data_IF_687994576948
#
_entry.id   IF_687994576948
#
_cell.length_a   1.000
_cell.length_b   1.000
_cell.length_c   1.000
_cell.angle_alpha   90.00
_cell.angle_beta   90.00
_cell.angle_gamma   90.00
#
_symmetry.space_group_name_H-M   'P 1'
#
loop_
_entity.id
_entity.type
_entity.pdbx_description
1 polymer ?
#
# COMPACT_ATOMS: atom_id res chain seq x y z
N UNK A 1 1.09 20.99 -21.40
CA UNK A 1 1.70 20.35 -20.05
C UNK A 1 1.95 19.19 -21.18
N UNK A 2 3.64 19.11 -21.49
CA UNK A 2 3.71 17.57 -22.26
C UNK A 2 5.05 17.01 -21.50
N UNK A 3 5.69 16.04 -22.24
CA UNK A 3 6.50 14.95 -21.51
C UNK A 3 5.49 14.48 -20.21
N UNK A 4 4.96 13.52 -20.76
CA UNK A 4 4.83 12.13 -19.63
C UNK A 4 5.51 11.61 -19.41
N UNK A 5 6.10 11.81 -18.60
CA UNK A 5 6.86 10.22 -17.72
C UNK A 5 7.07 10.42 -16.39
N UNK A 6 6.09 10.68 -15.58
CA UNK A 6 6.16 10.50 -14.16
C UNK A 6 5.13 8.97 -14.36
N UNK A 7 6.52 8.35 -14.16
CA UNK A 7 5.78 6.92 -13.65
C UNK A 7 6.72 6.77 -11.96
N UNK A 8 5.90 7.27 -11.24
CA UNK A 8 5.60 6.52 -9.56
C UNK A 8 5.46 5.14 -9.19
N UNK A 9 6.32 4.82 -8.06
CA UNK A 9 6.07 3.61 -7.84
C UNK A 9 5.95 3.87 -6.19
N UNK A 10 4.59 3.56 -5.82
CA UNK A 10 4.27 3.64 -4.12
C UNK A 10 4.35 3.17 -3.41
N UNK A 11 4.96 2.62 -1.80
CA UNK A 11 4.52 1.86 -0.98
C UNK A 11 4.60 1.82 0.21
N UNK A 12 3.41 1.40 0.93
CA UNK A 12 2.92 1.76 1.98
C UNK A 12 2.83 0.60 2.99
N UNK A 13 2.76 0.58 4.37
CA UNK A 13 2.84 -0.47 5.20
C UNK A 13 2.61 -0.04 6.48
N UNK A 14 1.02 -0.18 6.94
CA UNK A 14 0.43 0.37 7.96
C UNK A 14 0.83 -0.52 9.12
N UNK A 15 1.57 0.10 9.93
CA UNK A 15 1.55 -0.62 11.51
C UNK A 15 0.90 0.53 13.41
N UNK A 16 0.65 -0.24 13.81
CA UNK A 16 0.05 0.46 14.94
C UNK A 16 1.67 1.64 15.46
N UNK A 17 0.86 2.69 15.90
CA UNK A 17 1.52 3.61 16.90
C UNK A 17 2.22 3.13 18.32
N UNK A 18 3.40 3.27 18.39
CA UNK A 18 4.63 2.97 19.42
C UNK A 18 4.91 1.47 19.05
N UNK A 19 4.68 0.91 17.94
CA UNK A 19 5.31 -0.72 17.78
C UNK A 19 6.47 -0.70 16.71
N UNK A 20 7.40 -1.33 16.55
CA UNK A 20 8.24 -1.62 15.76
C UNK A 20 7.98 -3.00 15.15
N UNK A 21 6.94 -3.26 15.34
CA UNK A 21 6.92 -4.89 14.05
C UNK A 21 6.57 -4.38 12.69
N UNK A 22 7.67 -4.78 11.54
CA UNK A 22 7.28 -4.66 10.69
C UNK A 22 6.34 -5.57 9.99
N UNK A 23 5.55 -4.83 9.29
CA UNK A 23 4.28 -5.15 8.84
C UNK A 23 4.80 -5.31 7.25
N UNK A 24 3.03 -6.57 6.64
CA UNK A 24 3.37 -6.95 5.25
C UNK A 24 3.22 -5.27 4.15
N UNK A 25 4.72 -5.16 3.29
CA UNK A 25 4.66 -4.01 2.18
C UNK A 25 3.60 -4.15 1.03
N UNK A 26 2.69 -3.31 1.11
CA UNK A 26 2.02 -3.53 -0.49
C UNK A 26 3.15 -2.33 -1.35
N UNK A 27 2.75 -2.82 -2.64
CA UNK A 27 3.76 -1.87 -3.83
C UNK A 27 3.16 -1.58 -5.33
N UNK A 28 2.29 -0.73 -5.17
CA UNK A 28 1.45 0.07 -5.87
C UNK A 28 2.20 0.90 -7.11
N UNK A 29 2.42 -0.13 -8.42
CA UNK A 29 3.12 0.32 -9.52
C UNK A 29 2.45 1.37 -10.64
N UNK A 30 3.49 1.44 -11.61
CA UNK A 30 2.76 2.49 -12.90
C UNK A 30 1.99 3.32 -13.08
N UNK A 31 2.27 4.10 -11.40
CA UNK A 31 1.58 5.48 -11.66
C UNK A 31 1.97 6.30 -12.14
N UNK A 32 0.99 6.99 -12.67
CA UNK A 32 0.71 8.00 -14.16
C UNK A 32 0.50 9.01 -14.00
N UNK A 33 0.12 9.50 -12.66
CA UNK A 33 -0.24 10.65 -11.93
C UNK A 33 -0.66 10.79 -10.69
N UNK A 34 0.04 11.89 -9.73
CA UNK A 34 -0.03 12.40 -8.37
C UNK A 34 -1.11 11.78 -8.08
N UNK A 35 -2.56 12.50 -8.41
CA UNK A 35 -3.91 12.28 -8.02
C UNK A 35 -4.66 10.59 -7.89
N UNK A 36 -4.35 9.95 -8.83
CA UNK A 36 -4.55 8.11 -8.86
C UNK A 36 -3.47 7.92 -7.62
N UNK A 37 -2.11 8.24 -7.41
CA UNK A 37 -1.08 7.91 -6.66
C UNK A 37 -1.76 8.08 -4.87
N UNK A 38 -2.73 9.26 -5.09
CA UNK A 38 -3.55 9.44 -3.83
C UNK A 38 -4.33 8.42 -3.36
N UNK A 39 -5.38 8.15 -4.30
CA UNK A 39 -6.25 7.50 -4.21
C UNK A 39 -6.33 5.95 -3.92
N UNK A 40 -5.18 5.92 -4.66
CA UNK A 40 -4.98 3.72 -4.59
C UNK A 40 -4.25 3.85 -3.64
N UNK A 41 -3.32 5.03 -2.63
CA UNK A 41 -2.46 4.95 -1.14
C UNK A 41 -4.33 5.08 -0.51
N UNK A 42 -5.06 5.72 -0.35
CA UNK A 42 -6.21 5.64 0.06
C UNK A 42 -6.90 4.65 0.59
N UNK A 43 -7.33 4.04 -0.55
CA UNK A 43 -7.92 2.98 -1.37
C UNK A 43 -6.96 1.51 -0.14
N UNK A 44 -5.56 1.41 -0.65
CA UNK A 44 -5.24 0.67 0.06
C UNK A 44 -5.06 0.25 1.91
N UNK A 45 -4.48 2.10 2.14
CA UNK A 45 -5.21 2.05 3.86
C UNK A 45 -6.32 1.39 4.45
N UNK A 46 -7.45 2.09 3.56
CA UNK A 46 -8.86 1.41 4.24
C UNK A 46 -8.63 0.20 3.72
N UNK A 47 -8.14 -0.77 2.68
CA UNK A 47 -8.35 -2.58 3.15
C UNK A 47 -7.36 -2.83 4.04
N UNK A 48 -5.83 -2.29 4.25
CA UNK A 48 -5.49 -2.74 4.69
C UNK A 48 -6.02 -2.42 6.28
N UNK A 49 -6.69 -1.81 7.07
CA UNK A 49 -6.90 -1.58 7.71
C UNK A 49 -8.30 -2.13 8.13
N UNK A 50 -9.86 -2.58 7.13
CA UNK A 50 -10.60 -3.40 7.16
C UNK A 50 -10.15 -4.59 7.41
N UNK A 51 -9.09 -5.24 6.81
CA UNK A 51 -8.33 -6.68 7.09
C UNK A 51 -7.74 -6.74 8.22
N UNK A 52 -6.76 -5.98 8.57
CA UNK A 52 -6.77 -5.85 10.66
C UNK A 52 -7.77 -5.85 11.91
N UNK A 53 -9.34 -5.52 11.24
CA UNK A 53 -9.63 -4.66 12.05
C UNK A 53 -10.42 -6.48 11.63
N UNK A 54 -11.23 -7.07 10.81
CA UNK A 54 -11.78 -8.55 10.80
C UNK A 54 -10.58 -9.61 10.80
N UNK A 55 -9.47 -8.98 10.53
CA UNK A 55 -8.77 -10.43 10.38
C UNK A 55 -7.86 -10.48 11.72
N UNK A 56 -8.92 -11.54 12.83
CA UNK A 56 -8.15 -12.09 14.10
C UNK A 56 -6.95 -12.94 13.53
N UNK A 57 -5.73 -12.83 13.15
CA UNK A 57 -5.03 -13.53 12.17
C UNK A 57 -5.49 -14.57 11.46
N UNK A 58 -4.85 -15.16 10.58
CA UNK A 58 -3.03 -14.93 10.23
C UNK A 58 -3.52 -14.62 8.48
N UNK A 59 -2.00 -15.37 7.58
CA UNK A 59 -0.55 -14.96 7.52
C UNK A 59 0.46 -13.92 7.42
N UNK A 60 0.57 -13.97 5.79
CA UNK A 60 1.70 -13.44 5.15
C UNK A 60 1.56 -13.55 3.19
N UNK A 61 0.79 -12.67 2.43
CA UNK A 61 0.67 -13.28 1.13
C UNK A 61 2.35 -12.94 0.82
N UNK A 62 3.11 -13.79 0.63
CA UNK A 62 4.59 -14.42 -0.40
C UNK A 62 4.28 -14.32 -1.47
N UNK A 63 4.62 -13.39 -2.84
CA UNK A 63 4.54 -13.91 -4.03
C UNK A 63 5.50 -15.09 -4.39
N UNK A 64 5.68 -16.03 -4.32
CA UNK A 64 6.28 -16.86 -5.00
C UNK A 64 6.79 -16.45 -6.49
N UNK A 65 7.77 -16.97 -6.98
CA UNK A 65 8.47 -17.20 -7.77
C UNK A 65 7.62 -18.19 -9.15
#
# INVERSE_FOLDING_TARGET
MEKGHFKSDVSLSLRKAGTNDLNPRTEIKNLNSFKFALQALQLEVEEQLNIRKNTKAPQKQQQTK
#
